data_IF_088196582280
#
_entry.id   IF_088196582280
#
_cell.length_a   1.000
_cell.length_b   1.000
_cell.length_c   1.000
_cell.angle_alpha   90.00
_cell.angle_beta   90.00
_cell.angle_gamma   90.00
#
_symmetry.space_group_name_H-M   'P 1'
#
loop_
_entity.id
_entity.type
_entity.pdbx_description
1 polymer ?
#
# COMPACT_ATOMS: atom_id res chain seq x y z
N UNK A 1 -16.52 -21.37 -12.07
CA UNK A 1 -16.63 -21.85 -10.93
C UNK A 1 -15.34 -22.52 -10.48
N UNK A 2 -14.55 -21.37 -10.06
CA UNK A 2 -13.24 -22.63 -9.43
C UNK A 2 -13.54 -23.53 -8.39
N UNK A 3 -12.59 -24.70 -8.76
CA UNK A 3 -13.38 -25.75 -7.27
C UNK A 3 -12.15 -26.11 -5.81
N UNK A 4 -10.69 -25.35 -6.11
CA UNK A 4 -10.28 -25.49 -4.88
C UNK A 4 -10.56 -24.39 -4.62
N UNK A 5 -10.33 -24.61 -2.91
CA UNK A 5 -10.58 -23.30 -2.17
C UNK A 5 -8.93 -22.59 -1.54
N UNK A 6 -8.68 -21.27 -1.42
CA UNK A 6 -7.25 -21.26 -0.53
C UNK A 6 -7.63 -19.79 -0.49
N UNK A 7 -7.30 -19.45 0.99
CA UNK A 7 -7.32 -18.35 1.57
C UNK A 7 -8.63 -17.99 1.95
N UNK A 8 -8.70 -17.24 3.40
CA UNK A 8 -9.68 -17.09 4.18
C UNK A 8 -9.32 -15.47 4.84
N UNK A 9 -10.76 -14.88 5.04
CA UNK A 9 -10.42 -13.72 5.66
C UNK A 9 -11.75 -13.51 6.77
N UNK A 10 -11.90 -12.79 7.19
CA UNK A 10 -13.14 -11.41 7.82
C UNK A 10 -12.86 -10.40 6.81
N UNK A 11 -14.35 -10.35 7.10
CA UNK A 11 -14.61 -8.90 6.19
C UNK A 11 -14.50 -7.30 6.70
N UNK A 12 -13.54 -6.99 6.45
CA UNK A 12 -13.47 -5.37 7.29
C UNK A 12 -14.35 -4.55 7.80
N UNK A 13 -14.40 -4.03 8.81
CA UNK A 13 -15.03 -3.34 9.11
C UNK A 13 -14.63 -1.47 8.94
N UNK A 14 -12.97 -1.63 8.19
CA UNK A 14 -12.27 -0.45 7.89
C UNK A 14 -11.13 -0.74 7.13
N UNK A 15 -10.48 0.24 6.80
CA UNK A 15 -9.35 -0.12 5.74
C UNK A 15 -9.28 -1.43 4.77
N UNK A 16 -8.13 -2.22 4.89
CA UNK A 16 -7.78 -3.49 3.97
C UNK A 16 -7.73 -4.47 4.84
N UNK A 17 -7.74 -5.74 4.26
CA UNK A 17 -7.07 -6.97 4.78
C UNK A 17 -6.37 -7.57 3.39
N UNK A 18 -5.46 -8.53 3.93
CA UNK A 18 -4.87 -9.11 2.68
C UNK A 18 -5.25 -10.77 2.99
N UNK A 19 -6.37 -11.62 2.36
CA UNK A 19 -7.15 -12.56 2.31
C UNK A 19 -6.11 -13.48 2.05
N UNK A 20 -4.89 -13.42 0.96
CA UNK A 20 -3.59 -14.48 1.30
C UNK A 20 -2.38 -13.72 -0.08
N UNK A 21 -1.84 -14.30 0.50
CA UNK A 21 0.03 -13.90 -0.09
C UNK A 21 0.15 -14.36 -1.71
N UNK A 22 -0.03 -15.71 -1.82
CA UNK A 22 -0.03 -16.40 -2.81
C UNK A 22 -1.48 -17.65 -3.09
N UNK A 23 -2.66 -17.00 -3.68
CA UNK A 23 -3.46 -17.27 -4.27
C UNK A 23 -2.88 -17.55 -5.67
N UNK A 24 -3.35 -18.36 -6.33
CA UNK A 24 -3.86 -18.90 -7.47
C UNK A 24 -4.78 -18.20 -8.77
N UNK A 25 -4.63 -17.74 -9.30
CA UNK A 25 -6.04 -17.53 -10.56
C UNK A 25 -6.55 -18.82 -11.12
N UNK A 26 -6.89 -19.77 -10.10
CA UNK A 26 -7.68 -20.84 -10.62
C UNK A 26 -8.24 -21.52 -9.21
N UNK A 27 -8.55 -20.45 -7.92
CA UNK A 27 -8.46 -20.99 -6.64
C UNK A 27 -10.03 -19.98 -6.36
N UNK A 28 -10.64 -20.43 -5.38
CA UNK A 28 -11.66 -18.95 -4.69
C UNK A 28 -11.16 -19.20 -3.10
N UNK A 29 -11.40 -17.90 -2.31
CA UNK A 29 -11.33 -17.54 -1.05
C UNK A 29 -12.34 -17.35 -0.80
N UNK A 30 -12.54 -17.82 1.23
CA UNK A 30 -13.96 -17.74 1.63
C UNK A 30 -13.89 -16.22 2.43
N UNK A 31 -14.81 -15.80 2.89
CA UNK A 31 -15.25 -14.64 3.34
C UNK A 31 -16.04 -14.57 4.20
N UNK A 32 -16.17 -14.12 5.53
CA UNK A 32 -16.63 -14.70 6.45
C UNK A 32 -17.34 -13.01 7.09
N UNK A 33 -18.18 -13.26 7.67
CA UNK A 33 -18.99 -11.91 8.41
C UNK A 33 -19.25 -10.76 7.72
N UNK A 34 -19.47 -11.03 6.39
CA UNK A 34 -19.96 -9.59 5.48
C UNK A 34 -21.47 -8.99 5.95
N UNK A 35 -21.22 -7.86 5.74
CA UNK A 35 -21.83 -7.07 6.30
C UNK A 35 -23.02 -6.38 5.12
N UNK A 36 -24.88 -6.86 5.21
CA UNK A 36 -25.44 -6.70 4.04
C UNK A 36 -25.19 -5.06 3.60
N UNK A 37 -25.65 -4.42 2.47
CA UNK A 37 -25.83 -3.56 1.67
C UNK A 37 -24.26 -2.20 1.87
N UNK A 38 -23.28 -3.51 2.95
CA UNK A 38 -22.16 -2.77 2.62
C UNK A 38 -21.50 -2.60 1.26
N UNK A 39 -20.30 -1.55 0.86
CA UNK A 39 -19.66 -1.07 -0.18
C UNK A 39 -18.37 -1.89 0.09
N UNK A 40 -17.58 -3.02 -0.51
CA UNK A 40 -16.86 -3.45 -0.54
C UNK A 40 -15.67 -4.22 -1.51
N UNK A 41 -14.71 -3.94 -1.57
CA UNK A 41 -14.01 -4.02 -2.73
C UNK A 41 -12.74 -5.29 -2.66
N UNK A 42 -12.60 -5.88 -3.81
CA UNK A 42 -11.49 -6.81 -3.96
C UNK A 42 -10.29 -6.76 -4.83
N UNK A 43 -9.16 -6.97 -4.48
CA UNK A 43 -8.19 -6.71 -5.74
C UNK A 43 -7.11 -8.05 -5.55
N UNK A 44 -6.61 -8.34 -7.15
CA UNK A 44 -5.30 -9.02 -7.01
C UNK A 44 -4.18 -8.64 -7.44
N UNK A 45 -3.43 -8.70 -7.07
CA UNK A 45 -2.05 -8.43 -7.34
C UNK A 45 -0.65 -8.94 -7.84
N UNK A 46 0.57 -8.74 -8.51
CA UNK A 46 1.50 -9.83 -8.62
C UNK A 46 1.98 -10.09 -9.58
N UNK A 47 2.86 -10.44 -10.28
CA UNK A 47 4.02 -10.74 -11.48
C UNK A 47 3.01 -11.11 -12.64
N UNK A 48 1.91 -11.66 -12.83
CA UNK A 48 1.21 -12.31 -13.55
C UNK A 48 -0.65 -11.76 -13.50
N UNK A 49 -0.67 -11.06 -12.70
CA UNK A 49 -2.13 -11.08 -12.42
C UNK A 49 -2.08 -9.55 -13.73
N UNK A 50 -2.66 -9.43 -14.60
CA UNK A 50 -2.68 -8.57 -15.67
C UNK A 50 -4.56 -9.00 -16.61
N UNK A 51 -5.06 -8.39 -15.56
CA UNK A 51 -5.41 -7.06 -14.35
C UNK A 51 -6.13 -8.47 -13.24
N UNK A 52 -6.39 -9.58 -13.51
CA UNK A 52 -6.86 -10.49 -13.17
C UNK A 52 -8.48 -9.96 -13.20
N UNK A 53 -9.23 -11.01 -12.73
CA UNK A 53 -10.62 -11.17 -13.52
C UNK A 53 -11.23 -11.96 -11.84
N UNK A 54 -12.33 -11.07 -11.46
CA UNK A 54 -13.00 -11.56 -9.76
C UNK A 54 -14.42 -11.65 -9.71
N UNK A 55 -15.09 -12.93 -9.32
CA UNK A 55 -16.13 -12.90 -9.15
C UNK A 55 -16.68 -13.44 -8.13
N UNK A 56 -17.86 -13.09 -7.84
CA UNK A 56 -18.20 -12.73 -6.07
C UNK A 56 -19.63 -13.70 -5.77
N UNK A 57 -19.95 -14.78 -5.19
CA UNK A 57 -20.57 -15.34 -4.49
C UNK A 57 -21.14 -15.48 -3.53
N UNK A 58 -22.54 -15.39 -3.38
CA UNK A 58 -22.98 -15.48 -1.72
C UNK A 58 -23.70 -16.93 -1.27
N UNK A 59 -23.48 -17.44 -0.42
CA UNK A 59 -23.84 -18.71 0.40
C UNK A 59 -23.06 -19.90 0.55
N UNK A 60 -22.50 -20.55 -0.91
CA UNK A 60 -21.88 -20.85 -1.22
C UNK A 60 -20.57 -20.63 -2.26
N UNK A 61 -19.42 -22.05 -3.13
CA UNK A 61 -18.49 -21.29 -3.72
C UNK A 61 -19.53 -21.21 -5.69
N UNK A 62 -20.63 -21.58 -5.95
CA UNK A 62 -21.07 -21.11 -6.83
C UNK A 62 -22.46 -20.89 -6.91
N UNK A 63 -22.89 -20.10 -5.48
CA UNK A 63 -24.05 -20.05 -4.38
C UNK A 63 -24.94 -18.49 -5.67
N UNK A 64 -25.39 -17.59 -4.90
CA UNK A 64 -26.06 -16.44 -5.41
C UNK A 64 -24.82 -15.58 -5.93
N UNK A 65 -24.92 -15.55 -7.13
CA UNK A 65 -24.56 -14.31 -8.30
C UNK A 65 -24.29 -13.18 -7.12
N UNK A 66 -23.08 -12.14 -7.17
CA UNK A 66 -23.44 -10.81 -6.31
C UNK A 66 -22.55 -10.05 -7.48
N UNK A 67 -21.63 -10.39 -7.87
CA UNK A 67 -20.58 -9.42 -8.92
C UNK A 67 -19.32 -9.77 -9.74
N UNK A 68 -19.00 -9.26 -10.83
CA UNK A 68 -18.02 -10.12 -11.28
C UNK A 68 -17.41 -8.67 -12.00
N UNK A 69 -15.57 -8.64 -12.41
CA UNK A 69 -14.74 -7.68 -13.30
C UNK A 69 -13.45 -7.80 -13.22
N UNK A 70 -12.78 -6.94 -13.71
CA UNK A 70 -11.59 -6.66 -13.72
C UNK A 70 -10.85 -6.30 -12.17
N UNK A 71 -9.65 -6.75 -11.56
CA UNK A 71 -9.52 -6.29 -10.56
C UNK A 71 -8.93 -4.88 -10.96
N UNK A 72 -9.00 -3.61 -9.89
CA UNK A 72 -9.99 -4.11 -8.46
C UNK A 72 -11.74 -3.62 -8.92
N UNK A 73 -11.92 -4.91 -8.23
CA UNK A 73 -13.59 -4.73 -8.39
C UNK A 73 -14.21 -4.74 -7.18
N UNK A 74 -15.11 -3.60 -7.59
CA UNK A 74 -15.63 -2.68 -5.76
C UNK A 74 -17.40 -3.66 -6.16
N UNK A 75 -18.09 -3.78 -5.32
CA UNK A 75 -19.27 -4.16 -5.42
C UNK A 75 -19.94 -3.58 -3.75
N UNK A 76 -21.45 -3.93 -4.29
CA UNK A 76 -22.49 -3.84 -2.57
C UNK A 76 -22.87 -5.35 -2.49
N UNK A 77 -22.62 -5.76 -1.20
CA UNK A 77 -22.76 -6.76 -0.59
C UNK A 77 -24.65 -7.23 -0.50
N UNK A 78 -25.34 -8.37 -1.00
CA UNK A 78 -26.54 -8.31 -0.98
C UNK A 78 -27.11 -8.72 0.18
N UNK A 79 -26.50 -9.68 1.16
CA UNK A 79 -26.60 -10.55 2.34
C UNK A 79 -25.64 -10.29 3.21
N UNK A 80 -26.00 -10.68 4.81
CA UNK A 80 -25.22 -10.94 5.77
C UNK A 80 -24.47 -12.43 5.63
N UNK A 81 -23.63 -11.94 5.65
CA UNK A 81 -23.01 -13.58 5.63
C UNK A 81 -21.30 -14.34 4.93
N UNK A 82 -21.43 -15.36 4.69
CA UNK A 82 -20.31 -15.63 4.03
C UNK A 82 -20.26 -15.41 2.46
N UNK A 83 -19.27 -15.13 2.05
CA UNK A 83 -19.30 -15.05 0.37
C UNK A 83 -17.93 -15.72 0.25
N UNK A 84 -18.15 -16.32 -1.17
CA UNK A 84 -16.59 -16.75 -2.02
C UNK A 84 -16.13 -16.53 -3.08
N UNK A 85 -15.00 -15.87 -3.13
CA UNK A 85 -14.16 -14.92 -4.56
C UNK A 85 -13.62 -15.97 -5.54
N UNK A 86 -14.23 -15.96 -6.33
CA UNK A 86 -13.16 -16.75 -7.64
C UNK A 86 -12.02 -15.89 -7.40
N UNK A 87 -10.82 -16.00 -8.22
CA UNK A 87 -9.89 -15.89 -8.62
C UNK A 87 -9.74 -16.23 -10.14
N UNK A 88 -9.53 -15.18 -11.20
CA UNK A 88 -9.13 -15.68 -12.48
C UNK A 88 -7.87 -14.67 -13.16
N UNK A 89 -7.69 -15.48 -14.55
CA UNK A 89 -6.90 -14.19 -15.24
C UNK A 89 -7.58 -13.46 -15.99
N UNK A 90 -9.14 -13.68 -16.72
CA UNK A 90 -10.54 -13.25 -17.61
C UNK A 90 -11.62 -13.97 -17.05
N UNK A 91 -12.51 -13.45 -17.60
CA UNK A 91 -13.88 -13.44 -17.78
C UNK A 91 -14.22 -14.91 -18.39
N UNK A 92 -12.97 -15.60 -19.02
CA UNK A 92 -13.32 -17.13 -20.07
C UNK A 92 -13.24 -18.20 -18.58
N UNK A 93 -12.60 -17.79 -17.33
CA UNK A 93 -11.89 -18.41 -16.44
C UNK A 93 -10.39 -18.90 -16.87
N UNK A 94 -9.57 -17.99 -17.96
CA UNK A 94 -8.15 -18.50 -17.58
C UNK A 94 -7.88 -18.83 -16.67
N UNK A 95 -6.98 -19.50 -16.39
CA UNK A 95 -5.80 -19.86 -14.69
C UNK A 95 -4.13 -19.53 -15.30
N UNK A 96 -4.00 -19.11 -14.17
CA UNK A 96 -2.37 -19.24 -14.08
C UNK A 96 -1.84 -19.87 -13.08
N UNK A 97 -0.49 -20.00 -13.00
CA UNK A 97 0.26 -20.54 -11.23
C UNK A 97 0.91 -19.25 -11.63
N UNK A 98 1.14 -19.45 -10.29
CA UNK A 98 1.90 -18.37 -9.51
C UNK A 98 1.17 -17.84 -8.25
N UNK A 99 2.32 -17.10 -7.43
CA UNK A 99 1.60 -16.83 -6.08
C UNK A 99 1.13 -15.28 -6.36
N UNK A 100 -0.44 -14.37 -6.51
CA UNK A 100 -1.21 -13.42 -6.55
C UNK A 100 -1.09 -12.91 -4.64
N UNK A 101 -1.13 -12.06 -3.98
CA UNK A 101 -1.89 -11.25 -3.27
C UNK A 101 -3.43 -10.66 -3.46
N UNK A 102 -4.25 -11.40 -2.70
CA UNK A 102 -5.29 -10.97 -2.52
C UNK A 102 -5.96 -9.95 -1.25
N UNK A 103 -6.35 -9.21 -1.83
CA UNK A 103 -7.09 -8.11 -0.30
C UNK A 103 -8.46 -7.68 -0.90
N UNK A 104 -9.24 -7.31 0.16
CA UNK A 104 -10.20 -7.07 0.32
C UNK A 104 -10.38 -5.56 1.04
N UNK A 105 -11.35 -4.64 0.91
CA UNK A 105 -11.22 -3.17 0.81
C UNK A 105 -12.67 -3.42 1.53
N UNK A 106 -13.03 -2.50 2.92
CA UNK A 106 -13.71 -1.92 3.22
C UNK A 106 -14.45 -0.29 2.40
N UNK A 107 -15.42 0.05 1.94
CA UNK A 107 -15.40 1.17 1.27
C UNK A 107 -15.19 1.01 0.07
N UNK A 108 -14.96 -0.27 -0.66
CA UNK A 108 -14.10 -0.40 -2.12
C UNK A 108 -12.69 0.01 -2.22
N UNK A 109 -12.05 0.32 -3.39
CA UNK A 109 -10.87 0.49 -3.05
C UNK A 109 -10.89 2.19 -3.85
N UNK A 110 -10.51 2.95 -3.23
CA UNK A 110 -10.15 3.94 -3.79
C UNK A 110 -8.84 4.65 -4.28
N UNK A 111 -8.40 4.85 -5.12
CA UNK A 111 -7.11 5.37 -5.43
C UNK A 111 -6.71 6.87 -5.27
N UNK A 112 -5.56 7.44 -4.97
CA UNK A 112 -5.31 8.54 -4.27
C UNK A 112 -3.84 8.59 -3.89
N UNK A 113 -3.18 9.68 -3.65
CA UNK A 113 -1.95 9.90 -2.60
C UNK A 113 -2.27 9.01 -1.33
N UNK A 114 -1.41 8.19 -1.18
CA UNK A 114 -1.79 7.51 0.29
C UNK A 114 -0.60 8.17 1.33
N UNK A 115 0.30 9.13 1.03
CA UNK A 115 1.45 9.57 1.90
C UNK A 115 1.01 10.97 2.48
N UNK A 116 1.22 10.59 3.83
CA UNK A 116 0.45 12.08 4.51
C UNK A 116 1.41 13.30 4.21
N UNK A 117 2.84 13.12 4.05
CA UNK A 117 4.00 13.93 3.75
C UNK A 117 3.75 14.37 2.13
N UNK A 118 2.87 14.09 1.29
CA UNK A 118 2.74 14.56 -0.18
C UNK A 118 1.78 15.64 0.09
N UNK A 119 1.87 16.96 -0.95
CA UNK A 119 1.04 18.26 -0.74
C UNK A 119 -0.29 17.39 -1.17
N UNK A 120 -0.61 16.45 -2.37
CA UNK A 120 -1.95 16.39 -2.05
C UNK A 120 -2.41 14.37 -1.77
N UNK A 121 -1.75 14.76 -0.72
CA UNK A 121 -2.52 13.67 0.45
C UNK A 121 -3.79 13.25 0.48
N UNK A 122 -4.63 12.72 0.05
CA UNK A 122 -5.97 12.05 -0.12
C UNK A 122 -6.08 10.98 1.39
N UNK A 123 -6.53 11.94 2.34
CA UNK A 123 -6.95 11.01 3.22
C UNK A 123 -8.36 9.46 3.50
N UNK A 124 -8.71 9.35 2.01
CA UNK A 124 -9.85 8.72 2.06
C UNK A 124 -9.47 7.74 0.58
N UNK A 125 -8.13 7.82 -0.01
CA UNK A 125 -7.57 6.98 -0.33
C UNK A 125 -6.67 5.43 0.38
N UNK A 126 -7.17 4.60 -0.23
CA UNK A 126 -6.76 3.33 0.25
C UNK A 126 -5.78 2.47 -0.58
N UNK A 127 -5.49 2.87 -1.91
CA UNK A 127 -4.57 2.31 -2.67
C UNK A 127 -3.89 3.74 -3.71
N UNK A 128 -2.51 3.69 -3.06
CA UNK A 128 -1.55 4.74 -3.86
C UNK A 128 -1.89 4.03 -5.21
N UNK A 129 -1.73 5.40 -5.94
CA UNK A 129 -1.78 5.42 -7.80
C UNK A 129 -0.90 6.13 -7.87
N UNK A 130 0.17 5.99 -7.02
CA UNK A 130 1.58 7.06 -7.45
C UNK A 130 1.60 8.32 -7.69
N UNK A 131 0.56 9.10 -7.44
CA UNK A 131 0.33 10.43 -7.71
C UNK A 131 1.07 11.49 -6.98
N UNK A 132 1.61 10.72 -5.90
CA UNK A 132 1.93 11.58 -4.77
C UNK A 132 2.62 12.64 -5.36
N UNK A 133 2.85 13.92 -4.62
CA UNK A 133 2.97 15.41 -5.17
C UNK A 133 3.86 15.88 -4.09
N UNK A 134 5.69 15.63 -3.78
CA UNK A 134 6.12 16.24 -3.24
C UNK A 134 7.22 17.82 -3.40
N UNK A 135 7.29 18.61 -2.41
CA UNK A 135 8.33 19.55 -2.35
C UNK A 135 9.42 19.66 -2.43
N UNK A 136 10.67 19.54 -3.37
CA UNK A 136 11.86 19.26 -3.23
C UNK A 136 12.73 20.38 -2.48
N UNK A 137 13.59 20.02 -1.53
CA UNK A 137 13.76 21.40 -1.13
C UNK A 137 14.94 20.12 0.39
N UNK A 138 15.75 21.35 0.96
CA UNK A 138 16.64 20.89 1.98
C UNK A 138 15.22 20.28 3.59
N UNK A 139 14.97 19.41 3.86
CA UNK A 139 14.38 19.00 5.33
C UNK A 139 14.92 18.87 6.13
N UNK A 140 16.61 19.05 6.38
CA UNK A 140 17.37 19.08 7.79
C UNK A 140 17.22 20.54 8.27
N UNK A 141 16.74 20.79 9.52
CA UNK A 141 16.38 21.64 10.43
C UNK A 141 17.49 22.23 11.10
N UNK A 142 18.81 21.90 11.20
CA UNK A 142 20.47 21.88 11.23
C UNK A 142 20.78 23.05 10.26
N UNK A 143 20.90 22.71 8.56
CA UNK A 143 20.86 23.05 7.69
C UNK A 143 20.95 24.50 7.44
N UNK A 144 21.71 25.25 7.19
CA UNK A 144 21.53 26.54 6.53
C UNK A 144 20.57 27.34 5.32
N UNK A 145 20.52 26.66 4.63
CA UNK A 145 19.15 26.35 3.84
C UNK A 145 18.44 25.26 4.06
N UNK A 146 17.89 25.44 5.54
CA UNK A 146 16.75 24.31 5.53
C UNK A 146 15.14 25.03 4.91
N UNK A 147 14.52 24.35 4.16
CA UNK A 147 13.34 24.68 3.98
C UNK A 147 12.00 24.42 4.38
N UNK A 148 11.29 24.84 5.14
CA UNK A 148 10.29 24.43 6.21
C UNK A 148 9.47 23.41 5.08
N UNK A 149 9.15 24.15 4.05
CA UNK A 149 7.94 23.66 3.03
C UNK A 149 8.32 22.35 2.50
N UNK A 150 10.06 22.14 2.38
CA UNK A 150 10.13 20.65 1.73
C UNK A 150 9.39 19.94 2.19
N UNK A 151 8.80 18.51 1.76
CA UNK A 151 8.48 17.53 1.90
C UNK A 151 9.24 16.43 1.26
N UNK A 152 10.14 16.75 0.54
CA UNK A 152 11.09 16.03 0.35
C UNK A 152 12.41 16.05 0.18
N UNK A 153 13.46 15.52 0.83
CA UNK A 153 14.95 15.77 0.89
C UNK A 153 15.60 15.70 -0.76
N UNK A 154 16.11 16.70 -1.43
CA UNK A 154 16.77 16.59 -2.85
C UNK A 154 18.06 16.66 -2.42
N UNK A 155 19.23 16.43 -1.50
CA UNK A 155 20.36 16.28 -0.82
C UNK A 155 21.15 17.94 -1.01
N UNK A 156 20.04 19.22 -1.48
CA UNK A 156 20.56 20.06 -1.70
C UNK A 156 21.10 20.70 -0.12
N UNK A 157 21.24 20.09 1.04
CA UNK A 157 21.39 20.55 2.52
C UNK A 157 22.91 21.04 2.61
N UNK A 158 23.34 22.51 2.71
CA UNK A 158 24.18 22.80 3.23
C UNK A 158 24.55 23.17 5.11
N UNK A 159 25.84 23.04 5.04
CA UNK A 159 25.87 23.19 6.51
C UNK A 159 27.15 24.34 6.29
N UNK A 160 27.25 24.56 8.16
CA UNK A 160 28.18 25.76 8.12
C UNK A 160 29.60 24.66 7.76
N UNK A 161 30.81 25.35 7.67
CA UNK A 161 31.83 25.03 7.58
C UNK A 161 32.17 25.07 8.94
N UNK A 162 32.94 23.91 8.96
CA UNK A 162 33.79 23.58 10.30
C UNK A 162 35.13 24.44 10.30
N UNK A 163 35.08 25.91 11.33
CA UNK A 163 36.06 26.76 11.36
C UNK A 163 37.21 26.06 12.11
N UNK A 164 37.94 25.22 11.76
CA UNK A 164 39.18 24.76 12.86
C UNK A 164 39.83 26.33 13.81
N UNK A 165 38.71 27.10 14.00
CA UNK A 165 39.03 28.09 15.14
C UNK A 165 37.93 27.97 15.98
N UNK A 166 36.56 27.01 15.99
CA UNK A 166 35.67 26.68 16.33
C UNK A 166 35.50 25.53 17.60
N UNK A 167 36.20 26.00 18.71
CA UNK A 167 36.38 24.85 20.24
C UNK A 167 35.27 23.79 20.26
N UNK A 168 34.25 23.98 19.00
CA UNK A 168 33.36 22.89 19.28
C UNK A 168 33.24 22.04 18.34
N UNK A 169 34.02 21.87 17.13
CA UNK A 169 34.54 20.69 16.29
C UNK A 169 35.03 19.53 16.86
N UNK A 170 34.61 18.26 16.37
CA UNK A 170 34.93 16.99 17.28
C UNK A 170 36.43 17.12 16.76
N UNK A 171 37.24 16.90 18.01
CA UNK A 171 38.58 16.51 18.31
C UNK A 171 38.47 15.08 18.42
N UNK A 172 38.56 13.91 17.38
CA UNK A 172 38.88 12.53 17.76
C UNK A 172 39.96 12.15 18.29
N UNK A 173 41.06 12.76 19.09
CA UNK A 173 41.92 12.58 20.23
C UNK A 173 40.56 12.91 21.59
N UNK A 174 40.17 13.59 21.67
CA UNK A 174 39.26 13.63 22.94
C UNK A 174 38.14 12.91 22.93
N UNK A 175 38.05 12.50 22.01
CA UNK A 175 36.35 11.16 22.31
C UNK A 175 35.23 12.11 22.64
N UNK A 176 35.00 13.33 22.27
CA UNK A 176 33.94 14.20 22.62
C UNK A 176 33.17 14.23 21.38
N UNK A 177 31.57 14.41 21.54
CA UNK A 177 30.93 13.71 20.31
C UNK A 177 30.62 15.11 19.49
N UNK A 178 30.28 14.51 18.13
CA UNK A 178 30.18 15.52 17.21
C UNK A 178 29.31 16.66 17.21
N UNK A 179 29.72 17.72 16.69
CA UNK A 179 28.26 18.71 17.14
C UNK A 179 27.67 18.59 15.79
N UNK A 180 26.51 18.65 15.53
CA UNK A 180 25.53 18.70 14.49
C UNK A 180 25.81 20.09 13.60
N UNK A 181 26.25 19.17 12.19
CA UNK A 181 26.88 20.31 11.33
C UNK A 181 27.77 20.11 10.94
N UNK A 182 28.88 19.30 11.77
CA UNK A 182 30.46 19.36 10.87
C UNK A 182 29.95 17.92 9.83
N UNK A 183 31.00 17.82 8.58
CA UNK A 183 30.50 16.67 7.96
C UNK A 183 31.38 15.70 8.31
N UNK A 184 30.95 14.35 8.34
CA UNK A 184 31.22 13.39 8.81
C UNK A 184 33.21 13.06 7.90
N UNK A 185 33.71 13.19 8.68
CA UNK A 185 35.28 12.85 8.68
C UNK A 185 36.05 13.90 7.99
N UNK A 186 36.85 14.78 8.59
CA UNK A 186 37.15 14.98 8.48
C UNK A 186 38.76 14.45 9.18
N UNK A 187 39.34 14.12 7.97
CA UNK A 187 40.71 13.21 8.00
C UNK A 187 41.96 14.12 7.81
N UNK A 188 43.00 14.48 9.01
CA UNK A 188 44.14 15.29 8.41
C UNK A 188 45.18 14.15 8.02
#
# INVERSE_FOLDING_TARGET
CNSSSYGSATAPTSGVVTISTCNYLSEYSTIYSVAAGTVYGFNVSGANANPGWITVYEGSPCGTFVAEGSAPLTFTSLGAGTYYVHWGVDNTCATTGGCHTTTMAFGGFISGCTDPVATNYDSTANVDDGSCIYIPGCTDSLATNYDPLATQDDGSCTYPACSVLAPTCYDFNTGVAPVPGCPNGFQI
#
